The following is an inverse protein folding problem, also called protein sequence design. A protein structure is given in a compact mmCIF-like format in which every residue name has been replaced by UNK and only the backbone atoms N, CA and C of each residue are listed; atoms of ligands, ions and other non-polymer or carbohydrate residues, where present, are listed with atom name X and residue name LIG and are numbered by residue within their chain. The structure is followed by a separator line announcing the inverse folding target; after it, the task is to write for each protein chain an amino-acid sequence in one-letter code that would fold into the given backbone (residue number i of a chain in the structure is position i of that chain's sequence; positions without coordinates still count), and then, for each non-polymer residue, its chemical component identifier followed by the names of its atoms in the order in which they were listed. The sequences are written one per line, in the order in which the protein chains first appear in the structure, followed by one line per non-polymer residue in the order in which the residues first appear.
data_IF_467036048897
#
_entry.id   IF_467036048897
#
_cell.length_a   1.000
_cell.length_b   1.000
_cell.length_c   1.000
_cell.angle_alpha   90.00
_cell.angle_beta   90.00
_cell.angle_gamma   90.00
#
_symmetry.space_group_name_H-M   'P 1'
#
loop_
_entity.id
_entity.type
_entity.pdbx_description
1 polymer ?
#
# COMPACT_ATOMS: atom_id res chain seq x y z
N UNK A 1 6.27 26.05 -51.35
CA UNK A 1 5.70 26.77 -49.88
C UNK A 1 4.58 26.46 -49.10
N UNK A 2 3.50 25.91 -49.84
CA UNK A 2 2.31 25.73 -48.41
C UNK A 2 1.70 24.68 -48.20
N UNK A 3 2.51 23.59 -48.57
CA UNK A 3 2.71 21.95 -47.87
C UNK A 3 3.39 21.78 -46.47
N UNK A 4 4.19 22.67 -46.49
CA UNK A 4 4.84 22.90 -45.18
C UNK A 4 4.32 23.33 -44.59
N UNK A 5 3.97 24.56 -44.58
CA UNK A 5 3.09 25.57 -43.98
C UNK A 5 2.25 24.51 -43.18
N UNK A 6 1.37 23.83 -43.94
CA UNK A 6 0.25 23.45 -43.57
C UNK A 6 0.38 21.94 -42.66
N UNK A 7 1.30 21.52 -42.90
CA UNK A 7 1.87 20.11 -41.75
C UNK A 7 2.46 21.28 -40.41
N UNK A 8 2.67 22.17 -40.37
CA UNK A 8 3.34 22.82 -39.00
C UNK A 8 1.82 23.44 -38.31
N UNK A 9 1.05 24.00 -38.93
CA UNK A 9 -0.42 23.98 -37.99
C UNK A 9 -1.03 22.39 -37.85
N UNK A 10 -1.13 21.33 -38.35
CA UNK A 10 -1.16 20.10 -37.97
C UNK A 10 -0.69 19.82 -36.95
N UNK A 11 1.12 19.68 -36.58
CA UNK A 11 1.74 19.57 -35.69
C UNK A 11 1.08 20.38 -34.42
N UNK A 12 1.13 21.89 -34.54
CA UNK A 12 0.44 22.69 -33.43
C UNK A 12 -1.12 22.45 -33.03
N UNK A 13 -2.08 21.91 -34.00
CA UNK A 13 -3.44 21.52 -33.77
C UNK A 13 -3.32 20.44 -32.49
N UNK A 14 -2.15 19.06 -32.99
CA UNK A 14 -2.05 17.57 -32.21
C UNK A 14 -1.48 18.36 -30.91
N UNK A 15 -0.93 18.73 -30.55
CA UNK A 15 0.07 19.49 -29.59
C UNK A 15 -1.10 19.88 -28.64
N UNK A 16 -1.80 20.92 -28.54
CA UNK A 16 -2.82 21.47 -28.29
C UNK A 16 -4.18 20.60 -28.24
N UNK A 17 -4.68 19.49 -28.59
CA UNK A 17 -5.63 18.91 -28.25
C UNK A 17 -4.75 17.74 -27.34
N UNK A 18 -3.55 17.18 -27.64
CA UNK A 18 -3.07 16.81 -26.60
C UNK A 18 -2.61 17.08 -24.91
N UNK A 19 -2.46 18.36 -24.56
CA UNK A 19 -2.52 19.40 -23.63
C UNK A 19 -4.29 19.52 -23.33
N UNK A 20 -5.06 19.23 -23.84
CA UNK A 20 -6.25 19.75 -23.92
C UNK A 20 -7.02 18.45 -22.79
N UNK A 21 -6.97 17.43 -23.64
CA UNK A 21 -7.14 16.03 -23.25
C UNK A 21 -6.28 15.55 -22.01
N UNK A 22 -5.17 16.11 -21.65
CA UNK A 22 -4.28 16.03 -20.38
C UNK A 22 -4.99 16.63 -19.05
N UNK A 23 -5.36 18.60 -19.67
CA UNK A 23 -6.38 19.22 -18.31
C UNK A 23 -7.30 18.40 -18.43
N UNK A 24 -8.19 18.01 -19.00
CA UNK A 24 -9.00 17.68 -19.45
C UNK A 24 -9.44 16.33 -18.47
N UNK A 25 -8.30 14.98 -18.57
CA UNK A 25 -8.44 13.97 -17.77
C UNK A 25 -7.82 14.61 -16.14
N UNK A 26 -6.95 15.37 -15.78
CA UNK A 26 -6.78 16.11 -14.78
C UNK A 26 -8.03 16.55 -13.84
N UNK A 27 -8.82 17.14 -15.04
CA UNK A 27 -10.39 17.49 -14.36
C UNK A 27 -11.14 16.88 -13.57
N UNK A 28 -11.64 15.85 -14.90
CA UNK A 28 -12.58 14.72 -14.37
C UNK A 28 -12.06 13.57 -13.63
N UNK A 29 -10.67 13.74 -13.60
CA UNK A 29 -10.41 13.00 -12.01
C UNK A 29 -10.52 13.50 -10.96
N UNK A 30 -9.98 14.75 -10.50
CA UNK A 30 -10.26 15.89 -9.57
C UNK A 30 -12.13 15.92 -9.23
N UNK A 31 -13.01 15.92 -10.16
CA UNK A 31 -13.90 16.32 -9.64
C UNK A 31 -14.27 14.80 -9.66
N UNK A 32 -14.49 13.51 -10.18
CA UNK A 32 -14.46 12.70 -9.32
C UNK A 32 -14.27 12.68 -7.98
N UNK A 33 -13.17 12.39 -7.94
CA UNK A 33 -12.45 12.92 -6.69
C UNK A 33 -13.09 13.39 -5.28
N UNK A 34 -13.41 14.84 -6.01
CA UNK A 34 -14.38 15.73 -5.24
C UNK A 34 -15.86 15.09 -4.50
N UNK A 35 -16.27 14.06 -5.39
CA UNK A 35 -18.08 13.90 -4.60
C UNK A 35 -17.67 12.52 -4.76
N UNK A 36 -16.33 12.16 -4.62
CA UNK A 36 -16.07 10.50 -3.67
C UNK A 36 -15.66 10.74 -2.20
N UNK A 37 -15.65 12.39 -1.91
CA UNK A 37 -15.13 12.26 -0.90
C UNK A 37 -16.78 12.49 0.28
N UNK A 38 -17.34 10.55 -0.15
CA UNK A 38 -18.14 10.30 1.04
C UNK A 38 -17.36 11.07 2.18
N UNK A 39 -18.31 11.43 3.11
CA UNK A 39 -18.48 11.52 4.68
C UNK A 39 -17.01 10.85 5.47
N UNK A 40 -15.98 11.30 5.13
CA UNK A 40 -14.69 10.95 6.27
C UNK A 40 -15.67 10.21 7.39
N UNK A 41 -15.46 8.80 7.31
CA UNK A 41 -16.23 7.77 8.66
C UNK A 41 -15.04 7.74 9.91
N UNK A 42 -14.98 8.00 10.79
CA UNK A 42 -13.39 8.30 12.02
C UNK A 42 -14.49 7.27 13.18
N UNK A 43 -14.24 6.12 13.51
CA UNK A 43 -14.16 6.03 14.95
C UNK A 43 -13.33 5.81 15.91
N UNK A 44 -14.11 6.64 17.15
CA UNK A 44 -13.75 6.87 18.34
C UNK A 44 -13.10 5.97 18.85
N UNK A 45 -12.09 5.48 19.57
CA UNK A 45 -11.49 4.20 20.20
C UNK A 45 -11.76 5.26 21.39
N UNK A 46 -12.02 4.03 22.78
CA UNK A 46 -12.15 3.98 23.53
C UNK A 46 -11.06 4.43 24.89
N UNK A 47 -9.79 4.52 24.41
CA UNK A 47 -8.71 5.31 24.72
C UNK A 47 -8.36 6.80 24.17
N UNK A 48 -9.14 7.22 23.16
CA UNK A 48 -8.85 8.40 22.77
C UNK A 48 -8.74 9.17 21.57
N UNK A 49 -8.57 8.02 20.53
CA UNK A 49 -7.62 7.91 19.26
C UNK A 49 -8.66 7.63 17.84
N UNK A 50 -8.89 8.54 16.99
CA UNK A 50 -9.35 7.95 15.60
C UNK A 50 -9.18 7.04 14.73
N UNK A 51 -10.16 5.93 14.47
CA UNK A 51 -9.78 4.92 13.75
C UNK A 51 -10.32 5.31 12.29
N UNK A 52 -9.55 5.13 10.87
CA UNK A 52 -10.36 5.18 9.79
C UNK A 52 -9.71 3.87 9.38
N UNK A 53 -10.70 3.13 8.52
CA UNK A 53 -10.12 1.98 7.97
C UNK A 53 -10.69 1.87 6.59
N UNK A 54 -9.61 1.61 5.58
CA UNK A 54 -9.98 1.87 4.28
C UNK A 54 -9.54 0.58 4.21
N UNK A 55 -10.63 -0.37 3.31
CA UNK A 55 -10.64 -1.34 2.85
C UNK A 55 -11.25 -1.17 1.35
N UNK A 56 -10.42 -1.43 0.33
CA UNK A 56 -10.59 -1.30 -1.34
C UNK A 56 -10.69 -2.41 -2.19
N UNK A 57 -11.15 -3.91 -1.08
CA UNK A 57 -12.11 -4.49 -1.99
C UNK A 57 -12.94 -4.46 -1.42
N UNK A 58 -13.87 -3.83 -1.02
CA UNK A 58 -15.56 -3.31 -0.98
C UNK A 58 -15.11 -1.82 -1.09
N UNK A 59 -17.17 -1.79 -2.05
CA UNK A 59 -17.42 -0.71 -2.41
C UNK A 59 -18.55 0.17 -1.51
N UNK A 60 -18.08 0.01 0.21
CA UNK A 60 -18.36 -0.18 1.17
C UNK A 60 -17.46 0.44 2.41
N UNK A 61 -17.95 1.82 2.89
CA UNK A 61 -17.37 2.19 4.30
C UNK A 61 -17.14 1.23 4.84
N UNK A 62 -15.89 0.49 5.94
CA UNK A 62 -15.89 -0.06 7.06
C UNK A 62 -16.14 0.62 8.13
N UNK A 63 -17.51 0.45 8.66
CA UNK A 63 -17.64 1.30 9.86
C UNK A 63 -17.20 0.43 11.26
N UNK A 64 -16.66 -0.82 11.42
CA UNK A 64 -16.34 -0.88 12.42
C UNK A 64 -15.07 -2.31 11.74
N UNK A 65 -14.23 -2.31 12.95
CA UNK A 65 -13.05 -3.59 12.85
C UNK A 65 -13.58 -4.77 12.51
N UNK A 66 -15.34 -5.30 13.33
CA UNK A 66 -15.88 -6.29 13.13
C UNK A 66 -16.18 -6.62 11.41
N UNK A 67 -16.72 -5.62 10.69
CA UNK A 67 -16.74 -5.81 9.39
C UNK A 67 -16.25 -5.68 8.23
N UNK A 68 -14.96 -5.73 8.82
CA UNK A 68 -13.40 -6.41 8.30
C UNK A 68 -13.70 -7.74 7.35
N UNK A 69 -13.72 -7.78 6.46
CA UNK A 69 -13.99 -8.99 5.50
C UNK A 69 -12.19 -10.07 5.71
N UNK A 70 -11.22 -9.79 5.22
CA UNK A 70 -10.18 -10.07 5.44
C UNK A 70 -9.38 -10.27 6.45
N UNK A 71 -9.63 -11.90 6.72
CA UNK A 71 -8.82 -12.11 8.34
C UNK A 71 -8.06 -11.38 8.38
N UNK A 72 -6.93 -11.41 7.84
CA UNK A 72 -5.01 -11.43 8.04
C UNK A 72 -5.13 -9.91 8.20
N UNK A 73 -5.59 -8.62 7.41
CA UNK A 73 -5.97 -7.57 7.12
C UNK A 73 -6.76 -7.01 8.63
N UNK A 74 -7.70 -7.63 9.22
CA UNK A 74 -9.02 -7.38 10.95
C UNK A 74 -7.97 -8.07 11.82
N UNK A 75 -6.67 -8.62 11.65
CA UNK A 75 -5.80 -9.48 12.71
C UNK A 75 -5.09 -8.19 12.97
N UNK A 76 -4.04 -7.67 12.01
CA UNK A 76 -3.33 -6.31 11.37
C UNK A 76 -3.75 -5.29 12.47
N UNK A 77 -4.91 -5.38 12.10
CA UNK A 77 -5.68 -3.93 12.59
C UNK A 77 -5.56 -4.25 14.28
N UNK A 78 -6.54 -5.16 14.07
CA UNK A 78 -6.67 -4.87 16.01
C UNK A 78 -5.37 -5.43 16.38
N UNK A 79 -4.85 -6.23 16.26
CA UNK A 79 -3.01 -6.30 16.95
C UNK A 79 -2.65 -4.82 17.19
N UNK A 80 -2.41 -3.99 15.72
CA UNK A 80 -1.70 -2.70 16.43
C UNK A 80 -2.68 -1.64 16.63
N UNK A 81 -4.25 -1.87 16.46
CA UNK A 81 -4.91 -1.09 17.84
C UNK A 81 -4.79 -1.19 18.71
N UNK A 82 -4.71 -2.73 19.72
CA UNK A 82 -4.59 -3.33 21.10
C UNK A 82 -3.01 -3.08 21.65
N UNK A 83 -2.14 -3.17 20.67
CA UNK A 83 -0.53 -2.37 20.73
C UNK A 83 -0.36 -1.14 21.58
N UNK A 84 -0.77 0.27 20.42
CA UNK A 84 -0.81 1.57 20.51
C UNK A 84 -1.93 2.08 21.81
N UNK A 85 -2.74 1.21 21.78
CA UNK A 85 -3.78 1.15 22.92
C UNK A 85 -2.74 0.88 24.30
N UNK A 86 -2.23 -0.35 24.69
CA UNK A 86 -0.95 -0.20 25.76
C UNK A 86 -0.12 0.80 25.80
N UNK A 87 0.34 1.13 24.80
CA UNK A 87 1.35 2.45 25.12
C UNK A 87 0.78 3.95 25.68
N UNK A 88 -0.50 4.21 25.03
CA UNK A 88 -1.50 5.22 24.97
C UNK A 88 -2.10 5.40 26.22
N UNK A 89 -1.87 5.60 27.57
CA UNK A 89 -2.93 6.47 28.70
C UNK A 89 -3.18 7.72 28.74
N UNK A 90 -3.81 8.75 28.08
CA UNK A 90 -4.21 10.10 28.50
C UNK A 90 -4.03 10.92 27.11
N UNK A 91 -4.16 10.01 25.92
CA UNK A 91 -4.92 10.84 24.88
C UNK A 91 -6.31 11.77 25.08
N UNK A 92 -6.56 12.99 24.99
CA UNK A 92 -7.71 13.67 24.68
C UNK A 92 -8.43 12.62 24.34
N UNK A 93 -9.99 13.03 24.88
CA UNK A 93 -11.40 12.69 24.31
C UNK A 93 -11.32 12.66 22.49
N UNK A 94 -11.49 11.63 21.87
CA UNK A 94 -11.81 11.58 20.36
C UNK A 94 -13.05 12.62 20.16
N UNK A 95 -13.82 12.27 21.42
CA UNK A 95 -15.52 13.14 21.42
C UNK A 95 -15.40 14.57 21.88
N UNK A 96 -13.80 15.26 22.20
CA UNK A 96 -14.02 16.45 22.44
C UNK A 96 -13.87 17.34 21.04
N UNK A 97 -15.16 17.80 20.69
CA UNK A 97 -14.99 18.68 19.40
C UNK A 97 -14.63 19.75 19.75
N UNK A 98 -13.50 20.61 20.40
CA UNK A 98 -13.44 21.65 20.72
C UNK A 98 -12.51 21.93 19.94
N UNK A 99 -11.98 21.44 18.71
CA UNK A 99 -11.44 21.88 17.62
C UNK A 99 -10.03 22.93 17.77
N UNK A 100 -9.32 22.59 19.50
CA UNK A 100 -8.46 23.28 19.60
C UNK A 100 -6.80 22.35 19.48
N UNK A 101 -6.95 21.02 19.88
CA UNK A 101 -6.28 20.49 19.93
C UNK A 101 -5.98 19.55 18.73
N UNK A 102 -4.76 19.05 17.76
CA UNK A 102 -5.20 17.92 16.73
C UNK A 102 -5.55 16.80 17.67
N UNK A 103 -6.26 15.93 16.88
CA UNK A 103 -6.70 14.37 17.27
C UNK A 103 -5.56 13.29 17.33
N UNK A 104 -5.46 12.45 17.52
CA UNK A 104 -4.47 11.63 17.61
C UNK A 104 -5.35 10.23 16.66
N UNK A 105 -4.78 10.36 15.08
CA UNK A 105 -5.87 9.51 14.55
C UNK A 105 -4.79 8.28 13.89
N UNK A 106 -5.53 7.32 13.39
CA UNK A 106 -4.76 5.99 12.67
C UNK A 106 -5.49 5.61 11.46
N UNK A 107 -5.01 6.07 10.21
CA UNK A 107 -5.73 4.76 9.23
C UNK A 107 -4.97 3.87 9.06
N UNK A 108 -6.03 2.52 8.86
CA UNK A 108 -5.85 1.87 8.26
C UNK A 108 -5.75 1.46 6.87
N UNK A 109 -4.57 0.56 5.36
CA UNK A 109 -5.79 0.68 4.41
C UNK A 109 -4.74 -0.48 3.49
N UNK A 110 -6.12 -0.77 2.94
CA UNK A 110 -5.44 -2.47 2.63
C UNK A 110 -5.40 -2.19 0.96
N UNK A 111 -4.64 -2.61 0.51
CA UNK A 111 -3.81 -2.82 -0.71
C UNK A 111 -4.01 -4.42 -1.09
N UNK A 112 -4.91 -4.91 -2.01
CA UNK A 112 -4.71 -6.05 -2.42
C UNK A 112 -3.93 -6.44 -3.73
N UNK A 113 -3.23 -7.59 -3.61
CA UNK A 113 -3.11 -7.74 -4.83
C UNK A 113 -3.35 -7.63 -6.22
N UNK A 114 -4.30 -7.82 -6.34
CA UNK A 114 -5.46 -7.73 -7.77
C UNK A 114 -6.89 -7.13 -7.00
N UNK A 115 -7.28 -5.92 -7.56
CA UNK A 115 -8.45 -5.09 -7.72
C UNK A 115 -9.54 -5.75 -8.09
N UNK A 116 -10.80 -5.29 -7.47
CA UNK A 116 -12.03 -6.12 -7.47
C UNK A 116 -12.62 -5.84 -9.27
N UNK A 117 -12.02 -4.19 -9.07
CA UNK A 117 -12.62 -3.62 -10.52
C UNK A 117 -11.24 -3.07 -11.62
N UNK A 118 -11.76 -2.27 -12.34
CA UNK A 118 -10.44 -1.80 -13.49
C UNK A 118 -10.10 -0.57 -13.05
N UNK A 119 -10.26 -0.13 -12.27
CA UNK A 119 -10.67 1.67 -11.90
C UNK A 119 -9.36 1.18 -11.26
N UNK A 120 -8.60 2.65 -10.77
CA UNK A 120 -7.17 2.69 -9.99
C UNK A 120 -7.39 3.05 -8.55
N UNK A 121 -6.50 2.46 -7.60
CA UNK A 121 -7.25 2.43 -6.95
C UNK A 121 -7.16 4.12 -6.26
N UNK A 122 -7.38 5.02 -5.33
CA UNK A 122 -7.12 5.49 -4.65
C UNK A 122 -5.72 5.70 -4.00
N UNK A 123 -4.88 6.86 -3.89
CA UNK A 123 -3.38 6.73 -3.04
C UNK A 123 -3.69 6.65 -2.06
N UNK A 124 -3.67 5.79 -0.91
CA UNK A 124 -3.51 6.48 0.25
C UNK A 124 -3.34 7.72 1.19
N UNK A 125 -3.96 7.82 2.20
CA UNK A 125 -3.97 8.75 2.76
C UNK A 125 -2.41 9.50 3.12
N UNK A 126 -2.64 10.94 2.44
CA UNK A 126 -1.15 11.39 3.46
C UNK A 126 -1.12 11.92 4.43
N UNK A 127 -0.29 11.81 5.24
CA UNK A 127 -0.04 12.63 6.65
C UNK A 127 -0.16 14.21 6.46
N UNK A 128 -0.31 14.32 7.83
CA UNK A 128 -0.68 16.36 7.63
C UNK A 128 0.92 16.27 8.25
N UNK A 129 1.57 16.72 7.39
CA UNK A 129 3.49 17.77 8.30
C UNK A 129 3.19 18.82 8.20
N UNK A 130 2.31 19.32 8.50
CA UNK A 130 2.36 20.49 8.70
C UNK A 130 2.24 20.73 10.47
N UNK A 131 2.18 19.96 11.33
CA UNK A 131 2.34 19.68 12.63
C UNK A 131 3.22 20.48 12.93
N UNK A 132 3.02 21.32 14.40
CA UNK A 132 4.51 22.20 14.93
C UNK A 132 4.99 21.28 15.88
N UNK A 133 6.31 20.85 15.92
CA UNK A 133 6.60 20.28 17.52
C UNK A 133 6.96 18.40 16.92
N UNK A 134 6.85 18.42 15.66
CA UNK A 134 7.31 16.67 15.25
C UNK A 134 8.57 16.36 16.25
N UNK A 135 8.23 15.38 16.74
CA UNK A 135 9.79 14.60 17.47
C UNK A 135 10.19 13.36 17.01
N UNK A 136 9.07 12.71 15.95
CA UNK A 136 9.51 12.17 14.72
C UNK A 136 8.40 11.71 14.03
N UNK A 137 9.46 11.89 12.46
CA UNK A 137 8.62 11.30 11.21
C UNK A 137 9.33 9.90 11.12
N UNK A 138 8.45 9.07 10.70
CA UNK A 138 8.97 7.42 9.84
C UNK A 138 8.18 7.60 8.64
N UNK A 139 9.19 7.62 7.87
CA UNK A 139 8.34 7.04 6.31
C UNK A 139 8.81 5.04 5.77
N UNK A 140 8.22 4.67 5.43
CA UNK A 140 8.08 3.28 5.30
C UNK A 140 7.06 2.84 4.31
N UNK A 141 7.56 2.28 3.44
CA UNK A 141 6.21 0.83 2.60
C UNK A 141 5.18 0.00 3.71
N UNK A 142 5.41 0.56 4.96
CA UNK A 142 4.01 -0.46 5.63
C UNK A 142 3.80 0.50 6.82
N UNK A 143 4.99 1.58 6.91
CA UNK A 143 3.99 2.69 7.82
C UNK A 143 4.54 3.62 7.81
N UNK A 144 3.63 5.50 7.55
CA UNK A 144 3.57 6.32 8.03
C UNK A 144 3.39 6.65 9.28
N UNK A 145 4.25 7.50 9.88
CA UNK A 145 3.76 7.88 11.42
C UNK A 145 4.56 9.04 11.38
N UNK A 146 4.20 10.21 11.93
CA UNK A 146 3.99 11.23 12.68
C UNK A 146 3.82 11.43 14.02
N UNK A 147 5.03 12.05 15.24
CA UNK A 147 4.72 11.62 16.73
C UNK A 147 5.35 13.08 16.98
N UNK A 148 4.68 13.39 17.99
CA UNK A 148 4.80 14.57 18.81
C UNK A 148 5.34 13.92 19.92
N UNK A 149 6.17 14.03 20.99
CA UNK A 149 6.14 13.65 22.68
C UNK A 149 5.96 14.70 23.20
N UNK A 150 4.95 14.71 24.22
CA UNK A 150 4.42 15.46 25.22
C UNK A 150 3.55 15.31 25.99
N UNK A 151 3.37 15.86 27.06
CA UNK A 151 2.42 15.12 28.40
C UNK A 151 1.15 14.77 28.08
N UNK A 152 0.27 15.10 26.54
CA UNK A 152 -0.43 14.74 25.82
C UNK A 152 0.23 14.39 24.53
N UNK A 153 0.81 12.99 24.32
CA UNK A 153 1.17 12.56 22.54
C UNK A 153 0.74 12.93 21.86
N UNK A 154 0.62 13.50 20.76
CA UNK A 154 0.21 13.39 19.69
C UNK A 154 0.56 12.24 18.33
N UNK A 155 -0.16 11.22 18.29
CA UNK A 155 0.09 10.60 16.72
C UNK A 155 -0.54 10.83 15.83
N UNK A 156 -0.18 10.65 14.71
CA UNK A 156 -0.75 10.39 13.17
C UNK A 156 -0.28 9.24 12.49
N UNK A 157 -0.73 8.62 12.48
CA UNK A 157 -0.38 7.18 11.60
C UNK A 157 -1.11 6.55 10.49
N UNK A 158 -0.60 6.36 9.34
CA UNK A 158 -1.27 5.19 8.27
C UNK A 158 -0.15 3.86 7.99
N UNK A 159 -0.94 3.08 8.24
CA UNK A 159 -0.48 1.69 8.45
C UNK A 159 -1.30 0.84 6.95
N UNK A 160 -0.14 0.66 6.55
CA UNK A 160 -0.14 -0.28 5.19
C UNK A 160 -0.12 -1.82 5.09
N UNK A 161 -1.25 -2.19 4.56
CA UNK A 161 -1.36 -3.66 4.32
C UNK A 161 -1.35 -3.66 2.52
N UNK A 162 -0.36 -4.27 2.25
CA UNK A 162 0.33 -3.94 0.61
C UNK A 162 0.37 -5.33 0.82
N UNK A 163 -0.26 -6.13 -0.21
CA UNK A 163 -0.37 -7.55 -0.56
C UNK A 163 1.17 -7.61 -1.34
N UNK A 164 1.22 -6.35 -2.10
CA UNK A 164 2.40 -6.23 -3.20
C UNK A 164 3.58 -6.09 -2.73
N UNK A 165 3.92 -5.38 -1.86
CA UNK A 165 4.80 -5.06 -0.96
C UNK A 165 5.18 -6.20 -0.01
N UNK A 166 4.79 -7.26 0.49
CA UNK A 166 4.80 -8.65 0.70
C UNK A 166 5.87 -9.47 -0.24
N UNK A 167 5.28 -9.38 -1.52
CA UNK A 167 5.65 -10.12 -2.71
C UNK A 167 7.04 -9.53 -3.16
N UNK A 168 7.27 -8.28 -2.87
CA UNK A 168 8.31 -7.43 -3.06
C UNK A 168 9.82 -7.85 -2.70
N UNK A 169 9.15 -7.87 -1.28
CA UNK A 169 9.86 -8.03 0.64
C UNK A 169 10.35 -9.25 0.02
N UNK A 170 9.67 -10.52 -0.65
CA UNK A 170 10.35 -11.90 -0.67
C UNK A 170 10.90 -11.65 -1.90
N UNK A 171 10.95 -11.14 -2.95
CA UNK A 171 11.44 -11.13 -3.91
C UNK A 171 13.17 -10.59 -3.22
N UNK A 172 12.85 -9.42 -3.10
CA UNK A 172 14.63 -8.70 -2.50
C UNK A 172 14.77 -9.65 -1.58
N UNK A 173 14.77 -10.26 0.02
CA UNK A 173 15.36 -11.28 0.33
C UNK A 173 15.24 -12.37 -0.24
N UNK A 174 14.91 -13.03 -1.34
CA UNK A 174 15.42 -13.92 -2.39
C UNK A 174 16.74 -13.44 -3.46
N UNK A 175 16.55 -12.04 -3.44
CA UNK A 175 17.38 -11.76 -4.36
C UNK A 175 18.00 -10.15 -4.67
N UNK A 176 19.03 -9.79 -3.58
CA UNK A 176 19.31 -8.54 -3.13
C UNK A 176 19.71 -7.36 -4.07
N UNK A 177 19.87 -7.90 -5.12
CA UNK A 177 20.12 -6.93 -6.66
C UNK A 177 19.04 -6.81 -7.53
N UNK A 178 17.46 -7.00 -6.62
CA UNK A 178 16.36 -6.24 -7.64
C UNK A 178 16.40 -4.87 -7.08
N UNK A 179 15.62 -3.99 -7.51
CA UNK A 179 15.35 -2.67 -6.89
C UNK A 179 13.87 -2.25 -7.25
N UNK A 180 13.67 -1.50 -6.18
CA UNK A 180 12.35 -0.99 -6.75
C UNK A 180 12.23 0.88 -6.91
N UNK A 181 11.84 1.12 -7.67
CA UNK A 181 11.72 2.55 -8.23
C UNK A 181 10.37 3.07 -8.30
N UNK A 182 9.73 2.30 -7.55
CA UNK A 182 7.97 3.15 -7.17
C UNK A 182 7.10 2.55 -6.01
N UNK A 183 5.64 2.99 -5.41
CA UNK A 183 5.14 1.98 -4.75
C UNK A 183 4.72 1.14 -5.29
N UNK A 184 4.62 -0.13 -4.67
CA UNK A 184 3.80 -1.09 -5.35
C UNK A 184 2.63 -1.14 -5.30
N UNK A 185 1.76 -0.73 -6.34
CA UNK A 185 0.17 -0.28 -6.37
C UNK A 185 -0.46 -1.99 -7.15
N UNK A 186 -1.82 -2.26 -6.52
CA UNK A 186 -2.76 -2.93 -7.00
C UNK A 186 -2.87 -3.68 -8.31
N UNK A 187 -2.59 -4.63 -8.78
CA UNK A 187 -2.56 -4.74 -10.22
C UNK A 187 -4.71 -4.94 -10.43
N UNK A 188 -4.70 -4.58 -11.86
CA UNK A 188 -5.79 -4.45 -12.30
C UNK A 188 -6.21 -6.01 -12.26
N UNK A 189 -7.40 -6.81 -12.54
CA UNK A 189 -7.72 -8.35 -12.43
C UNK A 189 -7.07 -8.76 -14.15
N UNK A 190 -7.33 -7.69 -14.84
CA UNK A 190 -7.00 -7.77 -16.28
C UNK A 190 -5.82 -8.47 -16.74
N UNK A 191 -4.50 -7.33 -15.95
CA UNK A 191 -3.30 -7.15 -15.79
C UNK A 191 -2.42 -8.68 -15.52
N UNK A 192 -3.27 -8.81 -14.25
CA UNK A 192 -2.70 -9.94 -13.46
C UNK A 192 -3.23 -11.38 -14.17
N UNK A 193 -4.05 -11.70 -14.71
CA UNK A 193 -4.19 -12.74 -15.49
C UNK A 193 -4.12 -12.56 -17.04
N UNK A 194 -3.44 -11.58 -17.76
CA UNK A 194 -2.52 -11.08 -18.56
C UNK A 194 -1.18 -11.58 -18.26
N UNK A 195 -0.43 -11.65 -17.05
CA UNK A 195 0.75 -12.13 -16.50
C UNK A 195 0.52 -13.69 -16.46
N UNK A 196 -0.31 -13.79 -15.58
CA UNK A 196 -0.54 -15.59 -15.33
C UNK A 196 -0.53 -16.49 -17.01
N UNK A 197 -0.78 -15.55 -17.45
CA UNK A 197 -1.15 -16.34 -18.91
C UNK A 197 0.59 -16.18 -19.59
N UNK A 198 1.35 -15.16 -19.56
CA UNK A 198 2.65 -14.82 -20.33
C UNK A 198 3.16 -15.68 -19.56
N UNK A 199 3.64 -15.79 -18.32
CA UNK A 199 4.10 -17.24 -17.25
C UNK A 199 4.11 -18.64 -17.76
N UNK A 200 2.78 -18.62 -17.76
CA UNK A 200 2.20 -20.19 -18.05
C UNK A 200 2.45 -20.43 -19.32
N UNK A 201 2.41 -19.64 -20.60
CA UNK A 201 3.49 -20.06 -21.83
C UNK A 201 4.35 -20.12 -21.75
N UNK A 202 5.24 -19.23 -21.46
CA UNK A 202 6.95 -19.21 -21.45
C UNK A 202 7.11 -20.42 -20.55
N UNK A 203 6.90 -20.22 -19.20
CA UNK A 203 7.31 -21.23 -18.51
C UNK A 203 6.93 -22.74 -17.89
N UNK A 204 5.81 -22.93 -18.25
CA UNK A 204 5.17 -24.27 -17.54
C UNK A 204 4.64 -25.11 -19.23
N UNK A 205 3.86 -24.09 -20.23
CA UNK A 205 3.87 -24.95 -21.28
C UNK A 205 5.61 -24.87 -22.03
N UNK A 206 6.46 -23.86 -21.92
CA UNK A 206 7.23 -23.62 -22.51
C UNK A 206 7.17 -23.56 -24.38
N UNK A 207 6.21 -22.84 -24.39
CA UNK A 207 5.64 -22.51 -26.00
C UNK A 207 6.72 -21.41 -26.75
N UNK A 208 7.14 -22.02 -27.64
CA UNK A 208 8.40 -20.67 -28.87
C UNK A 208 7.77 -19.50 -28.40
N UNK A 209 8.25 -18.54 -27.88
CA UNK A 209 8.12 -17.07 -27.48
C UNK A 209 9.04 -16.49 -28.53
N UNK A 210 8.32 -15.50 -29.86
CA UNK A 210 8.59 -14.12 -29.97
C UNK A 210 9.29 -12.92 -29.41
N UNK A 211 8.47 -13.11 -28.03
CA UNK A 211 8.56 -11.91 -27.01
C UNK A 211 9.98 -12.03 -26.28
N UNK A 212 9.91 -10.73 -25.35
CA UNK A 212 11.18 -10.53 -24.67
C UNK A 212 11.57 -11.65 -23.28
N UNK A 213 12.54 -11.31 -22.37
CA UNK A 213 12.37 -11.95 -21.28
C UNK A 213 11.77 -12.07 -20.45
N UNK A 214 10.89 -13.60 -19.83
CA UNK A 214 9.92 -13.66 -18.98
C UNK A 214 10.46 -11.78 -17.76
N UNK A 215 11.24 -11.86 -17.31
CA UNK A 215 11.48 -10.76 -16.35
C UNK A 215 11.81 -9.29 -16.93
N UNK A 216 11.03 -9.23 -18.09
CA UNK A 216 10.63 -7.97 -18.34
C UNK A 216 9.53 -7.51 -18.57
N UNK A 217 9.03 -8.92 -18.84
CA UNK A 217 7.33 -8.73 -19.20
C UNK A 217 6.26 -8.55 -17.63
N UNK A 218 6.53 -9.33 -16.78
CA UNK A 218 6.21 -9.39 -15.77
C UNK A 218 7.23 -8.89 -14.70
N UNK A 219 6.52 -7.98 -13.53
CA UNK A 219 7.02 -7.45 -12.43
C UNK A 219 7.60 -8.52 -11.55
N UNK A 220 9.13 -8.16 -11.02
CA UNK A 220 9.19 -9.56 -10.26
C UNK A 220 8.91 -9.61 -9.09
N UNK A 221 8.03 -9.11 -8.47
CA UNK A 221 7.25 -9.32 -7.11
C UNK A 221 5.76 -10.25 -7.43
N UNK A 222 5.44 -10.35 -8.62
CA UNK A 222 4.41 -10.66 -9.02
C UNK A 222 5.09 -12.44 -9.79
N UNK A 223 6.15 -12.10 -10.47
CA UNK A 223 6.91 -12.96 -11.05
C UNK A 223 7.65 -14.25 -9.98
N UNK A 224 8.21 -13.73 -8.80
CA UNK A 224 8.24 -14.37 -7.18
C UNK A 224 6.82 -15.05 -7.16
N UNK A 225 5.66 -14.68 -7.03
CA UNK A 225 4.55 -15.24 -6.46
C UNK A 225 4.43 -16.27 -7.58
N UNK A 226 4.49 -16.23 -9.20
CA UNK A 226 4.64 -17.31 -10.08
C UNK A 226 5.53 -18.19 -9.96
N UNK A 227 6.50 -18.09 -9.72
CA UNK A 227 7.38 -18.90 -9.79
C UNK A 227 7.55 -20.13 -8.30
N UNK A 228 6.42 -19.68 -7.17
CA UNK A 228 6.62 -20.16 -5.65
C UNK A 228 5.20 -20.41 -5.34
N UNK A 229 3.84 -20.62 -7.15
CA UNK A 229 2.77 -21.06 -6.63
C UNK A 229 3.06 -22.74 -7.42
N UNK A 230 1.82 -23.19 -7.36
CA UNK A 230 1.52 -24.67 -7.44
C UNK A 230 1.73 -24.66 -9.14
N UNK A 231 2.99 -25.00 -9.96
CA UNK A 231 2.61 -25.34 -11.48
C UNK A 231 1.85 -25.85 -12.62
N UNK A 232 0.39 -25.95 -12.34
CA UNK A 232 -0.29 -26.53 -12.94
C UNK A 232 -1.24 -26.20 -14.37
N UNK A 233 -1.54 -27.07 -15.05
CA UNK A 233 -2.43 -26.68 -16.32
C UNK A 233 -3.99 -27.62 -16.05
N UNK A 234 -4.05 -27.86 -14.71
CA UNK A 234 -5.66 -28.58 -14.92
C UNK A 234 -6.47 -27.11 -14.20
N UNK A 235 -5.97 -26.37 -13.80
CA UNK A 235 -6.92 -24.87 -13.48
C UNK A 235 -6.53 -24.18 -14.28
N UNK A 236 -6.80 -22.82 -14.17
CA UNK A 236 -5.62 -21.57 -14.67
C UNK A 236 -5.26 -20.79 -13.46
N UNK A 237 -3.81 -20.85 -14.07
CA UNK A 237 -2.74 -20.83 -13.55
C UNK A 237 -2.41 -19.68 -12.64
N UNK A 238 -3.73 -18.69 -12.84
CA UNK A 238 -3.92 -17.31 -12.29
C UNK A 238 -4.89 -17.53 -10.51
N UNK A 239 -5.80 -18.73 -10.78
CA UNK A 239 -5.90 -19.72 -9.65
C UNK A 239 -5.13 -20.03 -8.80
N UNK A 240 -4.21 -20.80 -9.07
CA UNK A 240 -3.24 -21.71 -8.05
C UNK A 240 -2.57 -20.14 -7.89
N UNK A 241 -2.16 -19.30 -8.67
CA UNK A 241 -1.32 -17.95 -7.91
C UNK A 241 -2.08 -17.18 -6.80
N UNK A 242 -2.85 -17.31 -7.17
CA UNK A 242 -4.05 -16.11 -5.62
C UNK A 242 -4.27 -17.46 -4.98
N UNK A 243 -4.70 -18.96 -4.68
CA UNK A 243 -4.18 -19.37 -3.80
C UNK A 243 -2.89 -19.49 -2.95
N UNK A 244 -2.13 -19.62 -3.46
CA UNK A 244 -0.17 -19.13 -2.97
C UNK A 244 -0.56 -17.78 -2.23
N UNK A 245 -0.90 -16.77 -2.75
CA UNK A 245 -1.07 -15.85 -1.68
C UNK A 245 -1.50 -15.30 -0.94
N UNK A 246 -2.84 -16.41 -0.65
CA UNK A 246 -3.24 -16.62 0.18
C UNK A 246 -2.56 -17.02 1.73
N UNK A 247 -1.73 -18.07 1.25
CA UNK A 247 -0.86 -19.02 2.16
C UNK A 247 0.04 -17.89 2.35
N UNK A 248 0.50 -17.39 1.61
CA UNK A 248 2.03 -16.21 1.72
C UNK A 248 1.05 -15.17 2.94
N UNK A 249 0.10 -14.71 2.49
CA UNK A 249 -0.57 -13.89 3.70
C UNK A 249 -1.04 -14.56 4.88
N UNK A 250 -1.03 -15.82 5.18
CA UNK A 250 -1.22 -16.44 6.49
C UNK A 250 0.20 -16.75 6.85
N UNK A 251 0.82 -16.79 6.62
CA UNK A 251 2.18 -16.85 7.02
C UNK A 251 2.88 -15.58 7.33
N UNK A 252 2.67 -14.31 6.89
CA UNK A 252 3.00 -12.90 7.02
C UNK A 252 2.79 -12.40 7.86
N UNK A 253 1.38 -12.32 8.41
CA UNK A 253 0.68 -11.83 9.68
C UNK A 253 1.65 -11.46 10.65
N UNK A 254 1.79 -12.36 10.98
CA UNK A 254 2.74 -12.22 12.54
C UNK A 254 3.71 -11.39 12.48
N UNK A 255 4.40 -11.59 11.24
CA UNK A 255 5.53 -10.87 11.06
C UNK A 255 5.65 -9.60 10.65
N UNK A 256 4.64 -9.31 9.85
CA UNK A 256 4.62 -7.81 9.30
C UNK A 256 3.75 -7.16 10.61
N UNK A 257 2.93 -7.45 11.60
CA UNK A 257 2.70 -7.08 12.56
C UNK A 257 3.62 -6.21 13.57
N UNK A 258 4.33 -7.10 13.83
CA UNK A 258 5.80 -7.11 14.58
C UNK A 258 6.68 -5.91 14.08
N UNK A 259 7.07 -6.15 12.64
CA UNK A 259 7.64 -5.49 11.98
C UNK A 259 7.25 -3.84 12.53
N UNK A 260 6.05 -3.46 11.92
CA UNK A 260 4.87 -2.50 12.08
C UNK A 260 4.89 -2.36 13.58
N UNK A 261 5.18 -2.48 14.51
CA UNK A 261 5.05 -2.66 15.85
C UNK A 261 6.12 -2.12 16.48
N UNK A 262 7.47 -2.42 15.66
CA UNK A 262 8.97 -2.01 15.60
C UNK A 262 8.99 -0.58 15.63
N UNK A 263 8.41 -0.42 14.23
CA UNK A 263 8.83 0.92 13.27
C UNK A 263 7.98 1.73 14.18
N UNK A 264 7.14 1.26 15.16
CA UNK A 264 6.28 1.91 15.74
C UNK A 264 6.97 2.34 16.85
N UNK A 265 7.44 1.61 17.48
CA UNK A 265 8.37 1.93 18.97
C UNK A 265 9.62 2.60 18.62
N UNK A 266 10.42 2.20 17.24
CA UNK A 266 11.81 3.52 17.02
C UNK A 266 11.04 4.92 17.14
N UNK A 267 10.31 4.79 16.54
CA UNK A 267 9.45 6.35 16.21
C UNK A 267 9.07 7.00 17.85
N UNK A 268 8.76 5.82 18.74
CA UNK A 268 7.34 6.72 19.54
C UNK A 268 8.71 6.72 20.89
N UNK A 269 9.58 5.75 21.11
CA UNK A 269 10.84 6.24 21.83
C UNK A 269 11.62 7.45 21.81
N UNK A 270 11.62 7.91 20.44
CA UNK A 270 12.04 9.23 20.46
C UNK A 270 11.76 10.37 20.92
N UNK A 271 12.69 10.87 21.59
CA UNK A 271 11.94 12.32 22.56
C UNK A 271 12.88 13.85 21.80
N UNK A 272 13.71 13.13 20.52
CA UNK A 272 14.90 14.33 19.82
C UNK A 272 13.87 14.05 18.69
N UNK A 273 14.55 15.69 17.75
CA UNK A 273 13.63 15.35 16.07
C UNK A 273 14.31 14.41 15.07
N UNK A 274 13.94 13.55 15.08
CA UNK A 274 14.24 12.32 14.28
C UNK A 274 13.52 12.24 12.78
N UNK A 275 13.88 12.34 11.93
CA UNK A 275 13.35 11.83 10.55
C UNK A 275 13.93 10.66 9.69
N UNK A 276 12.97 9.46 10.03
CA UNK A 276 13.07 8.22 9.47
C UNK A 276 12.76 7.69 8.27
N UNK A 277 13.27 6.77 7.18
CA UNK A 277 12.93 6.64 6.27
C UNK A 277 13.23 5.55 5.92
N UNK A 278 12.20 4.34 5.11
CA UNK A 278 12.80 3.11 4.97
C UNK A 278 12.23 2.87 3.86
N UNK A 279 12.66 2.83 2.49
CA UNK A 279 12.35 2.48 1.03
C UNK A 279 12.21 0.62 0.76
N UNK A 280 12.70 -0.27 1.74
CA UNK A 280 13.03 -1.78 1.38
C UNK A 280 13.05 -2.51 2.86
N UNK A 281 12.97 -3.85 2.49
CA UNK A 281 12.73 -4.39 4.08
C UNK A 281 14.03 -4.92 3.99
N UNK A 282 15.02 -4.87 3.61
CA UNK A 282 16.59 -5.17 3.35
C UNK A 282 17.16 -3.55 3.97
N UNK A 283 16.51 -2.18 4.09
CA UNK A 283 17.20 -1.43 4.99
C UNK A 283 16.54 -1.73 7.09
N UNK A 284 16.09 -2.33 6.64
CA UNK A 284 15.54 -3.15 8.70
C UNK A 284 16.31 -3.97 8.84
N UNK A 285 17.42 -4.18 8.26
CA UNK A 285 18.81 -5.58 8.87
C UNK A 285 19.02 -5.05 10.25
N UNK A 286 18.83 -3.93 10.66
CA UNK A 286 19.65 -3.76 12.16
C UNK A 286 18.19 -3.56 12.87
N UNK A 287 17.12 -3.89 12.40
CA UNK A 287 15.73 -3.50 13.38
C UNK A 287 14.99 -4.78 13.62
N UNK A 288 14.92 -6.11 12.62
CA UNK A 288 14.54 -7.14 12.95
C UNK A 288 15.47 -8.17 12.13
N UNK A 289 15.14 -9.64 12.30
CA UNK A 289 15.85 -10.53 11.99
C UNK A 289 15.43 -10.92 10.57
N UNK A 290 16.24 -10.60 9.33
CA UNK A 290 15.49 -10.65 7.85
C UNK A 290 15.05 -12.40 8.07
N UNK A 291 16.09 -13.18 8.36
CA UNK A 291 15.99 -14.66 7.95
C UNK A 291 13.99 -15.36 8.49
N UNK A 292 13.81 -14.54 9.45
CA UNK A 292 12.20 -14.70 10.22
C UNK A 292 11.16 -14.46 9.08
N UNK A 293 11.53 -13.34 8.39
CA UNK A 293 10.54 -12.63 7.19
C UNK A 293 10.48 -13.84 5.89
N UNK A 294 11.84 -14.33 5.62
CA UNK A 294 11.91 -15.27 4.37
C UNK A 294 10.99 -16.16 4.23
N UNK A 295 10.25 -16.66 3.33
CA UNK A 295 9.10 -17.60 3.11
C UNK A 295 10.08 -18.95 2.43
N UNK A 296 10.30 -20.01 2.70
CA UNK A 296 10.45 -20.94 2.20
C UNK A 296 9.16 -21.93 1.53
#
# INVERSE_FOLDING_TARGET
MAKQFLEKIKAKLRYVVAIGLSILTVFVTYKVFRTTQATEVWMCNPNGYAIRIIDDSVTSEVRSIKAVNDPYFKSFITSLTNYISSKFSGAGSCQDNSGEEPMNRLIFVRLPLVTSGNDPLAPPPELDTSLPNITCRLDSPWLKLVIRHSHRPLIQGVFLWNERQFLGDQALLSNKNLSFNSPLVPLSNRLFQQYAADYADSEILRLPSSKSNITERIPFDVLWLFRNSPQTTFIPFSDAARSSMNTILKRATENYINLTQKLFDQCFASTQKVDQRYETVLDLRNTISLEQYQMH
#
